data_IF_837996953340
#
_entry.id   IF_837996953340
#
_cell.length_a   1.000
_cell.length_b   1.000
_cell.length_c   1.000
_cell.angle_alpha   90.00
_cell.angle_beta   90.00
_cell.angle_gamma   90.00
#
_symmetry.space_group_name_H-M   'P 1'
#
loop_
_entity.id
_entity.type
_entity.pdbx_description
1 polymer ?
#
# COMPACT_ATOMS: atom_id res chain seq x y z
N UNK A 1 -4.08 1.30 19.75
CA UNK A 1 -3.59 -0.16 20.06
C UNK A 1 -2.01 0.36 19.60
N UNK A 2 -1.21 -0.31 19.65
CA UNK A 2 0.69 -0.06 19.27
C UNK A 2 1.11 -1.41 19.72
N UNK A 3 1.70 -1.52 18.39
CA UNK A 3 2.62 -2.74 18.57
C UNK A 3 3.72 -2.41 18.18
N UNK A 4 4.99 -2.71 18.66
CA UNK A 4 6.74 -2.61 18.19
C UNK A 4 7.02 -3.66 17.38
N UNK A 5 7.51 -3.83 16.39
CA UNK A 5 8.17 -4.66 15.71
C UNK A 5 9.70 -4.92 15.76
N UNK A 6 10.48 -3.67 15.85
CA UNK A 6 11.80 -3.67 16.09
C UNK A 6 12.06 -1.69 16.58
N UNK A 7 13.23 -1.92 16.51
CA UNK A 7 13.58 -0.43 17.00
C UNK A 7 13.57 0.66 16.24
N UNK A 8 13.19 0.11 14.89
CA UNK A 8 12.28 1.48 13.98
C UNK A 8 11.00 0.85 13.35
N UNK A 9 10.35 -0.16 13.46
CA UNK A 9 8.96 -0.44 12.91
C UNK A 9 8.19 -0.12 14.34
N UNK A 10 6.93 0.12 14.21
CA UNK A 10 6.03 0.07 14.97
C UNK A 10 4.50 0.06 14.40
N UNK A 11 3.53 -0.55 14.65
CA UNK A 11 2.12 -0.55 14.42
C UNK A 11 1.00 -0.10 14.84
N UNK A 12 0.55 0.87 14.13
CA UNK A 12 -0.43 1.72 15.29
C UNK A 12 -2.20 1.27 14.71
N UNK A 13 -3.20 1.23 15.44
CA UNK A 13 -4.41 1.37 14.85
C UNK A 13 -4.64 2.22 15.23
N UNK A 14 -5.13 2.87 13.90
CA UNK A 14 -5.66 4.87 14.04
C UNK A 14 -6.47 4.44 12.95
N UNK A 15 -8.37 5.14 13.36
CA UNK A 15 -9.14 5.47 12.65
C UNK A 15 -9.88 4.13 11.95
N UNK A 16 -9.38 2.94 12.79
CA UNK A 16 -9.82 1.92 12.07
C UNK A 16 -8.89 1.02 10.96
N UNK A 17 -7.84 1.63 10.87
CA UNK A 17 -6.67 1.30 9.56
C UNK A 17 -4.94 1.28 10.57
N UNK A 18 -4.66 -0.16 10.12
CA UNK A 18 -2.98 -0.35 10.67
C UNK A 18 -2.56 1.02 9.88
N UNK A 19 -1.70 1.99 10.30
CA UNK A 19 -0.45 2.83 10.11
C UNK A 19 0.38 2.26 10.41
N UNK A 20 1.95 1.72 9.78
CA UNK A 20 3.33 2.01 10.11
C UNK A 20 3.71 2.84 9.81
N UNK A 21 5.11 2.79 11.28
CA UNK A 21 5.32 4.00 11.40
C UNK A 21 7.08 3.32 11.38
N UNK A 22 7.79 4.33 10.79
CA UNK A 22 9.46 4.01 10.29
C UNK A 22 10.04 5.02 10.91
N UNK A 23 10.86 4.80 12.51
CA UNK A 23 11.39 5.83 13.12
C UNK A 23 10.41 6.95 13.75
N UNK A 24 9.32 6.56 13.81
CA UNK A 24 8.26 7.31 14.72
C UNK A 24 7.51 8.26 13.80
N UNK A 25 7.93 8.31 12.42
CA UNK A 25 7.15 9.05 11.48
C UNK A 25 6.48 7.91 10.53
N UNK A 26 4.92 8.65 10.08
CA UNK A 26 3.92 7.80 9.41
C UNK A 26 4.53 7.25 7.81
N UNK A 27 4.74 5.98 7.72
CA UNK A 27 5.26 5.84 6.65
C UNK A 27 3.70 5.27 5.64
N UNK A 28 3.63 5.65 4.32
CA UNK A 28 2.87 6.00 2.88
C UNK A 28 3.89 5.05 2.56
N UNK A 29 3.20 3.60 1.75
CA UNK A 29 3.73 2.76 0.98
C UNK A 29 2.75 3.17 -0.04
N UNK A 30 3.60 3.83 -0.78
CA UNK A 30 3.06 4.54 -2.64
C UNK A 30 3.07 2.83 -3.04
N UNK A 31 1.90 2.47 -3.51
CA UNK A 31 1.29 0.94 -4.85
C UNK A 31 1.67 1.41 -5.79
N UNK A 32 3.04 1.28 -6.64
CA UNK A 32 2.42 1.70 -8.41
C UNK A 32 2.17 0.72 -9.00
N UNK A 33 1.00 0.93 -9.44
CA UNK A 33 0.08 0.28 -10.47
C UNK A 33 0.81 0.07 -11.66
N UNK A 34 1.00 -1.31 -11.94
CA UNK A 34 1.69 -1.74 -13.43
C UNK A 34 0.90 -2.36 -13.92
N UNK A 35 0.31 -1.89 -15.06
CA UNK A 35 -0.56 -2.02 -16.01
C UNK A 35 0.16 -2.64 -17.08
N UNK A 36 0.30 -4.36 -17.93
CA UNK A 36 0.07 -4.39 -19.25
C UNK A 36 -0.89 -4.05 -20.20
N UNK A 37 -0.57 -2.64 -20.59
CA UNK A 37 -2.08 -2.18 -21.96
C UNK A 37 -1.26 -2.90 -23.08
N UNK A 38 -2.07 -4.13 -23.55
CA UNK A 38 -2.07 -4.67 -24.90
C UNK A 38 -2.41 -3.02 -26.08
N UNK A 39 -1.82 -3.28 -27.00
CA UNK A 39 -2.41 -2.07 -28.13
C UNK A 39 -3.62 -2.08 -28.85
N UNK A 40 -4.23 -2.99 -28.62
CA UNK A 40 -6.09 -3.03 -29.06
C UNK A 40 -6.52 -3.57 -28.05
N UNK A 41 -6.99 -2.65 -27.71
CA UNK A 41 -8.30 -2.81 -26.19
C UNK A 41 -9.65 -1.93 -26.89
N UNK A 42 -10.24 -2.58 -26.73
CA UNK A 42 -11.92 -2.22 -26.88
C UNK A 42 -12.08 -1.74 -25.16
N UNK A 43 -12.86 -0.72 -25.39
CA UNK A 43 -13.13 -0.13 -24.11
C UNK A 43 -14.08 -0.39 -22.84
N UNK A 44 -14.14 -1.82 -23.14
CA UNK A 44 -14.62 -2.83 -22.19
C UNK A 44 -13.21 -3.61 -21.24
N UNK A 45 -12.18 -3.93 -21.81
CA UNK A 45 -11.78 -5.00 -21.68
C UNK A 45 -11.42 -4.53 -20.06
N UNK A 46 -11.30 -5.87 -19.19
CA UNK A 46 -11.29 -5.63 -17.83
C UNK A 46 -9.62 -5.53 -17.86
N UNK A 47 -9.00 -4.70 -17.10
CA UNK A 47 -8.00 -4.66 -16.87
C UNK A 47 -7.33 -5.31 -15.57
N UNK A 48 -6.66 -6.41 -16.10
CA UNK A 48 -6.02 -7.27 -14.74
C UNK A 48 -4.91 -6.25 -14.17
N UNK A 49 -5.01 -6.39 -12.90
CA UNK A 49 -3.59 -5.62 -11.62
C UNK A 49 -2.66 -6.62 -11.46
N UNK A 50 -1.24 -6.81 -11.87
CA UNK A 50 -0.25 -8.17 -11.78
C UNK A 50 -0.20 -7.94 -10.37
#
# INVERSE_FOLDING_TARGET
MEFQINRFITLKLEKGKTVIYIDGEPFILCKGLYVDIPNNIESNDIIHSI
#
